data_IF_211474452116
#
_entry.id   IF_211474452116
#
_cell.length_a   1.000
_cell.length_b   1.000
_cell.length_c   1.000
_cell.angle_alpha   90.00
_cell.angle_beta   90.00
_cell.angle_gamma   90.00
#
_symmetry.space_group_name_H-M   'P 1'
#
loop_
_entity.id
_entity.type
_entity.pdbx_description
1 polymer ?
#
# COMPACT_ATOMS: atom_id res chain seq x y z
N UNK A 1 -19.95 9.10 -11.43
CA UNK A 1 -19.07 7.50 -11.41
C UNK A 1 -17.82 7.63 -11.44
N UNK A 2 -17.00 7.37 -10.93
CA UNK A 2 -15.43 7.35 -11.33
C UNK A 2 -15.24 5.78 -12.70
N UNK A 3 -14.62 6.11 -13.09
CA UNK A 3 -14.84 5.23 -14.35
C UNK A 3 -13.59 3.60 -13.81
N UNK A 4 -13.67 2.93 -13.13
CA UNK A 4 -12.56 1.80 -12.73
C UNK A 4 -13.60 0.55 -12.42
N UNK A 5 -14.63 0.43 -12.71
CA UNK A 5 -15.57 -0.62 -12.80
C UNK A 5 -15.61 -1.12 -14.08
N UNK A 6 -15.33 -0.70 -15.49
CA UNK A 6 -14.83 -0.73 -16.74
C UNK A 6 -13.95 -1.15 -16.81
N UNK A 7 -12.96 -1.10 -16.36
CA UNK A 7 -11.17 -1.19 -16.61
C UNK A 7 -11.05 -2.11 -15.68
N UNK A 8 -11.65 -3.05 -14.69
CA UNK A 8 -10.60 -3.76 -13.83
C UNK A 8 -11.94 -4.65 -13.19
N UNK A 9 -11.65 -6.26 -13.48
CA UNK A 9 -12.90 -6.96 -12.72
C UNK A 9 -12.71 -6.90 -11.31
N UNK A 10 -14.16 -7.69 -10.65
CA UNK A 10 -14.71 -7.36 -9.15
C UNK A 10 -13.42 -8.41 -8.53
N UNK A 11 -12.83 -9.13 -8.97
CA UNK A 11 -11.46 -10.01 -8.24
C UNK A 11 -10.10 -8.34 -8.18
N UNK A 12 -9.62 -7.51 -9.43
CA UNK A 12 -8.73 -6.78 -9.36
C UNK A 12 -9.30 -5.93 -8.38
N UNK A 13 -9.93 -5.68 -8.00
CA UNK A 13 -10.61 -4.57 -7.76
C UNK A 13 -10.54 -5.04 -6.06
N UNK A 14 -11.04 -6.27 -5.57
CA UNK A 14 -10.79 -7.23 -4.14
C UNK A 14 -9.69 -6.97 -3.81
N UNK A 15 -8.37 -7.42 -4.87
CA UNK A 15 -7.49 -7.37 -4.61
C UNK A 15 -6.57 -6.39 -4.22
N UNK A 16 -6.85 -5.08 -5.24
CA UNK A 16 -6.14 -3.97 -5.05
C UNK A 16 -6.40 -3.02 -3.47
N UNK A 17 -8.14 -3.88 -3.09
CA UNK A 17 -8.59 -2.98 -1.75
C UNK A 17 -7.71 -4.00 -1.01
N UNK A 18 -7.38 -5.15 -0.88
CA UNK A 18 -6.76 -5.98 -0.06
C UNK A 18 -5.06 -5.45 -0.19
N UNK A 19 -4.56 -5.20 -0.68
CA UNK A 19 -2.99 -4.27 -1.45
C UNK A 19 -3.13 -3.35 -0.36
N UNK A 20 -4.40 -2.45 -0.74
CA UNK A 20 -4.38 -1.08 -0.53
C UNK A 20 -4.47 -0.94 1.26
N UNK A 21 -5.04 -1.97 1.94
CA UNK A 21 -5.48 -2.34 3.49
C UNK A 21 -4.29 -2.99 4.09
N UNK A 22 -3.08 -3.26 3.25
CA UNK A 22 -2.15 -4.41 3.53
C UNK A 22 -0.72 -2.93 4.06
N UNK A 23 -0.26 -3.04 5.69
CA UNK A 23 0.20 -2.06 5.69
C UNK A 23 1.97 -2.25 5.02
N UNK A 24 2.34 -3.37 4.77
CA UNK A 24 3.49 -3.10 3.88
C UNK A 24 3.41 -3.39 2.79
N UNK A 25 2.31 -2.37 1.71
CA UNK A 25 2.31 -2.50 0.58
C UNK A 25 2.75 -1.15 0.02
N UNK A 26 3.61 -0.60 -0.21
CA UNK A 26 3.50 0.60 -1.15
C UNK A 26 2.63 0.74 -2.56
N UNK A 27 2.18 2.16 -2.31
CA UNK A 27 1.53 2.48 -3.82
C UNK A 27 1.93 2.20 -4.93
N UNK A 28 3.68 2.30 -5.03
CA UNK A 28 4.24 1.96 -6.03
C UNK A 28 3.92 0.08 -6.56
N UNK A 29 3.73 -0.62 -5.30
CA UNK A 29 3.77 -1.96 -6.14
C UNK A 29 1.93 -2.05 -6.76
N UNK A 30 1.12 -1.48 -6.00
CA UNK A 30 0.06 -1.30 -6.85
C UNK A 30 0.21 -0.61 -8.07
N UNK A 31 1.05 0.69 -8.27
CA UNK A 31 1.18 1.46 -9.81
C UNK A 31 1.61 0.19 -10.47
N UNK A 32 2.90 -0.57 -9.77
CA UNK A 32 3.56 -1.40 -10.82
C UNK A 32 2.52 -2.48 -11.30
N UNK A 33 1.65 -3.21 -11.05
CA UNK A 33 0.34 -4.40 -11.13
C UNK A 33 -0.77 -3.75 -11.73
N UNK A 34 -1.52 -2.59 -11.39
CA UNK A 34 -2.23 -2.36 -11.90
C UNK A 34 -2.55 -0.94 -12.43
N UNK A 35 -1.23 0.03 -13.01
CA UNK A 35 -1.12 1.22 -13.45
C UNK A 35 -2.34 2.23 -12.76
N UNK A 36 -2.15 2.42 -11.47
CA UNK A 36 -2.89 3.20 -10.66
C UNK A 36 -1.79 4.04 -9.56
N UNK A 37 -2.09 5.64 -9.66
CA UNK A 37 -0.93 5.85 -8.88
C UNK A 37 -1.96 6.02 -7.58
N UNK A 38 -1.28 6.72 -6.52
CA UNK A 38 -1.56 7.02 -4.93
C UNK A 38 -2.86 7.45 -5.11
N UNK A 39 -3.29 8.59 -5.44
CA UNK A 39 -4.53 9.44 -5.81
C UNK A 39 -5.87 8.21 -6.15
N UNK A 40 -5.31 7.68 -7.10
CA UNK A 40 -6.41 7.02 -7.49
C UNK A 40 -6.54 5.81 -6.94
N UNK A 41 -5.85 5.06 -6.09
CA UNK A 41 -6.26 4.13 -4.93
C UNK A 41 -7.11 4.83 -3.85
N UNK A 42 -6.82 5.59 -3.54
CA UNK A 42 -7.36 6.80 -2.38
C UNK A 42 -8.72 7.09 -2.84
N UNK A 43 -8.95 7.29 -4.18
CA UNK A 43 -10.36 7.69 -4.65
C UNK A 43 -11.08 6.39 -4.61
N UNK A 44 -10.29 5.52 -5.15
CA UNK A 44 -11.02 3.60 -5.33
C UNK A 44 -11.36 3.57 -4.24
N UNK A 45 -10.61 3.48 -2.88
CA UNK A 45 -10.52 3.36 -1.24
C UNK A 45 -11.94 3.83 -0.87
N UNK A 46 -12.19 5.43 -1.34
CA UNK A 46 -13.30 6.10 -1.26
C UNK A 46 -14.31 5.79 -0.99
N UNK A 47 -14.53 4.92 -2.97
CA UNK A 47 -15.83 5.04 -3.34
C UNK A 47 -15.76 3.00 -2.66
N UNK A 48 -15.23 2.22 -2.18
CA UNK A 48 -15.21 1.24 -2.13
C UNK A 48 -15.65 0.97 -0.63
N UNK A 49 -15.44 1.79 0.68
CA UNK A 49 -15.32 1.31 1.72
C UNK A 49 -16.67 3.09 2.10
N UNK A 50 -16.79 2.49 3.56
CA UNK A 50 -18.15 3.22 4.42
C UNK A 50 -16.85 4.28 4.92
N UNK A 51 -17.29 5.66 4.72
CA UNK A 51 -16.84 7.16 5.42
C UNK A 51 -15.88 7.20 6.86
N UNK A 52 -16.72 6.14 7.63
CA UNK A 52 -15.50 6.08 8.93
C UNK A 52 -14.95 4.86 8.46
N UNK A 53 -14.51 3.88 7.82
CA UNK A 53 -13.17 3.26 7.60
C UNK A 53 -12.29 3.75 7.06
N UNK A 54 -12.75 4.53 5.97
CA UNK A 54 -12.00 5.01 5.20
C UNK A 54 -11.12 6.52 5.98
N UNK A 55 -11.82 6.90 6.98
CA UNK A 55 -11.60 8.02 7.84
C UNK A 55 -9.99 7.29 8.73
N UNK A 56 -10.29 6.02 9.30
CA UNK A 56 -9.37 5.25 9.66
C UNK A 56 -7.96 4.68 9.13
N UNK A 57 -7.82 4.27 7.90
CA UNK A 57 -7.32 4.10 7.01
C UNK A 57 -6.72 5.36 6.44
N UNK A 58 -7.18 6.34 6.23
CA UNK A 58 -6.20 7.55 5.83
C UNK A 58 -5.99 8.44 7.36
N UNK A 59 -6.21 8.44 8.13
CA UNK A 59 -5.58 8.20 9.90
C UNK A 59 -3.91 7.50 9.53
N UNK A 60 -4.18 6.36 9.43
CA UNK A 60 -3.07 5.15 9.29
C UNK A 60 -1.76 5.41 8.21
N UNK A 61 -2.56 6.19 7.09
CA UNK A 61 -1.71 5.83 6.04
C UNK A 61 -1.24 7.10 6.13
N UNK A 62 -1.65 8.51 6.39
CA UNK A 62 -0.63 9.69 6.45
C UNK A 62 0.39 9.54 7.38
N UNK A 63 0.11 9.06 8.45
CA UNK A 63 1.39 9.32 9.61
C UNK A 63 2.17 8.37 8.94
N UNK A 64 2.82 7.40 8.44
CA UNK A 64 3.63 6.76 7.36
C UNK A 64 4.85 7.38 6.72
N UNK A 65 5.78 8.00 7.40
CA UNK A 65 7.01 8.34 7.21
C UNK A 65 7.97 7.57 5.73
N UNK A 66 7.41 6.35 6.02
CA UNK A 66 8.64 5.38 5.02
C UNK A 66 7.76 4.56 3.93
N UNK A 67 6.89 5.00 3.37
CA UNK A 67 6.39 4.27 2.12
C UNK A 67 7.44 4.43 0.99
N UNK A 68 8.28 5.04 1.16
CA UNK A 68 9.05 5.08 -0.20
C UNK A 68 10.15 3.72 0.00
N UNK A 69 10.21 2.62 -1.15
CA UNK A 69 11.45 1.48 -1.16
C UNK A 69 12.30 2.24 -0.73
N UNK A 70 12.47 3.34 -1.19
CA UNK A 70 13.87 4.48 -1.28
C UNK A 70 14.48 4.69 0.38
N UNK A 71 13.12 4.69 1.23
CA UNK A 71 13.49 4.82 2.68
C UNK A 71 13.75 3.05 3.09
N UNK A 72 13.45 2.79 2.45
CA UNK A 72 14.07 0.92 3.63
C UNK A 72 15.72 1.29 3.24
N UNK A 73 16.31 1.52 4.07
CA UNK A 73 17.58 1.34 4.03
C UNK A 73 18.33 0.02 4.15
N UNK A 74 17.69 -1.15 3.16
CA UNK A 74 18.28 -2.63 3.15
C UNK A 74 18.79 -2.64 2.36
N UNK A 75 20.22 -2.49 1.64
CA UNK A 75 20.69 -2.98 0.72
C UNK A 75 21.17 -4.50 1.75
N UNK A 76 20.77 -5.59 1.72
CA UNK A 76 21.40 -7.20 2.36
C UNK A 76 22.15 -6.90 3.15
N UNK A 77 21.77 -6.76 4.28
CA UNK A 77 22.76 -6.72 5.61
C UNK A 77 22.23 -8.68 5.49
N UNK A 78 22.77 -8.92 6.62
CA UNK A 78 22.59 -9.98 7.93
C UNK A 78 21.68 -9.65 8.91
N UNK A 79 20.96 -9.64 9.47
CA UNK A 79 20.39 -9.43 10.87
C UNK A 79 21.39 -9.80 11.42
N UNK A 80 22.20 -9.46 12.87
CA UNK A 80 22.79 -10.26 13.42
C UNK A 80 22.30 -9.30 15.14
N UNK A 81 22.24 -10.16 15.76
CA UNK A 81 22.44 -9.48 17.55
C UNK A 81 23.56 -8.85 17.88
N UNK A 82 23.20 -7.77 18.23
CA UNK A 82 24.61 -7.21 18.49
C UNK A 82 25.74 -7.66 19.51
N UNK A 83 25.56 -8.71 20.13
CA UNK A 83 25.73 -9.48 20.71
C UNK A 83 26.61 -10.90 19.96
N UNK A 84 25.96 -11.29 18.69
CA UNK A 84 26.74 -12.21 17.57
C UNK A 84 28.24 -12.14 17.55
N UNK A 85 29.05 -12.60 18.14
CA UNK A 85 30.55 -12.57 17.76
C UNK A 85 30.29 -13.63 16.34
N UNK A 86 30.38 -12.51 15.57
CA UNK A 86 31.25 -13.44 13.74
C UNK A 86 32.32 -14.15 14.16
N UNK A 87 32.52 -15.26 14.23
CA UNK A 87 33.73 -16.27 14.45
C UNK A 87 34.40 -15.86 13.39
#
# INVERSE_FOLDING_TARGET
>A
MKLYKTAFNDADLSRIVEMAWEDRTPFEAINTLYGLNETAVIDLMRQQMQPSSFRMWRKRMAGRTTKHLGKRGFLVGRFVCPSQRTR
#
